data_IF_214194163134
#
_entry.id   IF_214194163134
#
_cell.length_a   1.000
_cell.length_b   1.000
_cell.length_c   1.000
_cell.angle_alpha   90.00
_cell.angle_beta   90.00
_cell.angle_gamma   90.00
#
_symmetry.space_group_name_H-M   'P 1'
#
loop_
_entity.id
_entity.type
_entity.pdbx_description
1 polymer ?
#
# COMPACT_ATOMS: atom_id res chain seq x y z
N UNK A 1 12.26 3.15 14.41
CA UNK A 1 11.94 2.16 14.11
C UNK A 1 12.12 0.73 14.78
N UNK A 2 11.09 -0.07 14.89
CA UNK A 2 10.90 -1.31 15.54
C UNK A 2 11.53 -2.45 15.13
N UNK A 3 11.86 -2.20 13.88
CA UNK A 3 13.13 -3.29 13.68
C UNK A 3 14.40 -3.48 13.06
N UNK A 4 14.54 -1.74 13.06
CA UNK A 4 15.90 -1.19 13.12
C UNK A 4 16.13 -1.30 11.51
N UNK A 5 17.65 -1.72 11.29
CA UNK A 5 18.22 -1.94 10.05
C UNK A 5 17.63 -3.00 9.48
N UNK A 6 17.10 -4.38 10.70
CA UNK A 6 16.73 -5.50 10.12
C UNK A 6 15.63 -5.69 9.84
N UNK A 7 15.07 -4.48 9.38
CA UNK A 7 14.17 -4.09 8.37
C UNK A 7 13.80 -5.51 6.78
N UNK A 8 15.20 -4.96 6.41
CA UNK A 8 15.21 -5.46 4.98
C UNK A 8 15.16 -7.16 5.40
N UNK A 9 15.20 -7.84 6.89
CA UNK A 9 14.79 -9.32 6.30
C UNK A 9 13.64 -9.05 6.13
N UNK A 10 12.32 -8.44 6.91
CA UNK A 10 11.15 -7.71 7.30
C UNK A 10 10.46 -8.00 5.32
N UNK A 11 11.51 -6.78 4.33
CA UNK A 11 10.78 -6.64 3.00
C UNK A 11 11.22 -8.49 2.06
N UNK A 12 12.18 -9.08 2.82
CA UNK A 12 12.20 -10.52 2.16
C UNK A 12 11.42 -11.31 2.51
N UNK A 13 11.29 -11.20 3.73
CA UNK A 13 9.98 -12.22 4.30
C UNK A 13 8.65 -12.50 3.58
N UNK A 14 8.30 -10.46 3.71
CA UNK A 14 7.46 -10.53 3.26
C UNK A 14 7.07 -10.53 1.36
N UNK A 15 8.09 -10.52 0.59
CA UNK A 15 7.96 -10.50 -0.45
C UNK A 15 8.31 -11.93 -1.03
N UNK A 16 8.80 -12.94 -0.08
CA UNK A 16 8.39 -14.21 -0.44
C UNK A 16 7.39 -14.40 0.05
N UNK A 17 6.37 -14.62 0.83
CA UNK A 17 5.10 -15.23 1.37
C UNK A 17 4.29 -14.53 -0.03
N UNK A 18 4.09 -12.90 -0.15
CA UNK A 18 3.58 -12.44 -1.57
C UNK A 18 3.57 -13.11 -2.80
N UNK A 19 5.05 -13.32 -3.36
CA UNK A 19 5.65 -14.22 -4.47
C UNK A 19 4.95 -15.92 -4.50
N UNK A 20 4.88 -16.46 -3.46
CA UNK A 20 3.79 -17.77 -3.35
C UNK A 20 2.69 -17.72 -3.66
N UNK A 21 1.90 -16.35 -3.18
CA UNK A 21 0.65 -16.05 -3.06
C UNK A 21 0.17 -15.74 -5.00
N UNK A 22 1.24 -15.05 -5.39
CA UNK A 22 1.08 -14.54 -6.77
C UNK A 22 1.42 -15.72 -7.69
N UNK A 23 2.18 -17.25 -7.56
CA UNK A 23 2.11 -18.06 -7.97
C UNK A 23 0.88 -18.85 -8.17
N UNK A 24 0.62 -18.72 -6.71
CA UNK A 24 -0.89 -19.57 -6.68
C UNK A 24 -2.11 -19.23 -7.85
N UNK A 25 -2.11 -17.69 -7.82
CA UNK A 25 -3.41 -16.58 -8.68
C UNK A 25 -2.83 -17.39 -9.79
N UNK A 26 -1.42 -16.68 -10.41
CA UNK A 26 -1.02 -17.28 -11.85
C UNK A 26 -1.67 -18.85 -12.62
N UNK A 27 -1.02 -19.38 -11.94
CA UNK A 27 -1.54 -20.99 -12.02
C UNK A 27 -3.38 -21.05 -12.11
N UNK A 28 -3.82 -20.76 -10.88
CA UNK A 28 -4.93 -20.47 -11.27
C UNK A 28 -5.93 -19.82 -12.48
N UNK A 29 -5.48 -18.45 -12.53
CA UNK A 29 -5.73 -17.79 -13.36
C UNK A 29 -5.53 -18.35 -15.04
N UNK A 30 -4.50 -19.61 -15.20
CA UNK A 30 -4.11 -20.29 -16.17
C UNK A 30 -5.09 -21.34 -15.95
N UNK A 31 -5.81 -21.98 -15.11
CA UNK A 31 -6.37 -22.71 -15.06
C UNK A 31 -7.94 -23.27 -15.60
N UNK A 32 -8.75 -21.84 -14.77
CA UNK A 32 -9.52 -20.90 -14.99
C UNK A 32 -9.78 -19.36 -15.24
N UNK A 33 -9.78 -19.43 -16.67
CA UNK A 33 -9.45 -17.99 -17.45
C UNK A 33 -11.10 -17.19 -17.34
N UNK A 34 -11.42 -16.86 -16.33
CA UNK A 34 -12.85 -15.89 -15.79
C UNK A 34 -12.09 -14.81 -14.60
N UNK A 35 -13.04 -13.94 -15.67
CA UNK A 35 -12.95 -12.50 -14.54
C UNK A 35 -13.59 -12.80 -13.16
N UNK A 36 -12.88 -11.79 -12.12
CA UNK A 36 -13.16 -11.95 -11.09
C UNK A 36 -12.88 -13.29 -9.78
N UNK A 37 -11.32 -13.54 -10.32
CA UNK A 37 -10.86 -14.77 -10.11
C UNK A 37 -11.07 -14.62 -8.48
N UNK A 38 -10.66 -13.80 -7.86
CA UNK A 38 -10.56 -13.46 -6.09
C UNK A 38 -11.65 -14.43 -5.49
N UNK A 39 -13.08 -13.41 -5.87
CA UNK A 39 -14.15 -14.04 -5.80
C UNK A 39 -14.90 -15.36 -5.79
N UNK A 40 -14.77 -15.78 -7.53
CA UNK A 40 -15.75 -16.95 -8.15
C UNK A 40 -14.44 -17.99 -8.06
N UNK A 41 -13.03 -18.16 -7.85
CA UNK A 41 -12.34 -19.30 -7.44
C UNK A 41 -12.80 -20.04 -6.02
N UNK A 42 -13.29 -19.26 -4.91
CA UNK A 42 -13.70 -19.83 -3.92
C UNK A 42 -15.29 -20.57 -3.98
N UNK A 43 -16.01 -19.90 -5.08
CA UNK A 43 -17.41 -20.17 -4.61
C UNK A 43 -17.34 -21.50 -6.07
N UNK A 44 -16.58 -21.76 -6.90
CA UNK A 44 -15.84 -23.09 -7.05
C UNK A 44 -15.63 -24.32 -6.54
N UNK A 45 -14.99 -23.98 -5.52
CA UNK A 45 -14.60 -24.65 -4.76
C UNK A 45 -15.45 -24.84 -3.57
N UNK A 46 -15.84 -23.85 -2.53
CA UNK A 46 -16.12 -24.02 -1.60
C UNK A 46 -17.91 -23.54 -1.40
N UNK A 47 -18.50 -23.25 -2.54
CA UNK A 47 -19.86 -22.86 -2.49
C UNK A 47 -20.46 -21.27 -2.88
N UNK A 48 -21.55 -21.13 -3.00
CA UNK A 48 -21.93 -19.80 -3.04
C UNK A 48 -21.56 -18.88 -1.59
N UNK A 49 -22.01 -19.49 -0.21
CA UNK A 49 -21.43 -18.92 0.66
C UNK A 49 -20.19 -18.08 0.52
N UNK A 50 -19.25 -19.41 0.57
CA UNK A 50 -17.74 -18.74 0.85
C UNK A 50 -17.64 -17.46 -0.64
N UNK A 51 -18.21 -17.53 -1.17
CA UNK A 51 -18.00 -16.03 -2.62
C UNK A 51 -18.99 -14.69 -1.44
N UNK A 52 -20.06 -14.87 -1.15
CA UNK A 52 -20.63 -14.41 -0.28
C UNK A 52 -19.48 -13.36 0.41
N UNK A 53 -19.17 -14.14 1.69
CA UNK A 53 -17.95 -13.86 2.26
C UNK A 53 -17.41 -13.15 1.97
N UNK A 54 -15.92 -13.77 0.87
CA UNK A 54 -14.96 -13.11 1.15
C UNK A 54 -15.29 -11.69 -0.04
N UNK A 55 -16.51 -11.84 -1.03
CA UNK A 55 -17.03 -10.42 -1.44
C UNK A 55 -17.23 -9.41 -0.73
N UNK A 56 -18.25 -9.64 0.06
CA UNK A 56 -18.19 -8.48 1.56
C UNK A 56 -17.14 -8.23 2.18
N UNK A 57 -15.95 -9.11 2.83
CA UNK A 57 -14.74 -9.08 2.81
C UNK A 57 -13.70 -7.88 2.13
N UNK A 58 -14.00 -8.29 0.67
CA UNK A 58 -13.37 -7.51 -0.11
C UNK A 58 -13.78 -5.65 -0.94
N UNK A 59 -15.38 -5.84 -0.08
CA UNK A 59 -15.84 -4.48 -0.49
C UNK A 59 -14.85 -3.35 0.83
N UNK A 60 -14.85 -4.21 2.18
CA UNK A 60 -14.79 -3.57 3.41
C UNK A 60 -12.84 -3.12 3.18
N UNK A 61 -11.92 -4.26 2.29
CA UNK A 61 -11.15 -4.15 2.37
C UNK A 61 -10.18 -3.12 1.43
N UNK A 62 -11.25 -3.39 0.46
CA UNK A 62 -11.15 -1.91 -0.72
C UNK A 62 -11.67 -0.58 -0.43
N UNK A 63 -12.64 0.02 -0.35
CA UNK A 63 -13.31 1.04 0.51
C UNK A 63 -12.11 1.68 1.95
N UNK A 64 -11.45 0.64 2.58
CA UNK A 64 -9.99 0.68 4.10
C UNK A 64 -8.66 0.95 2.90
N UNK A 65 -8.58 0.63 2.20
CA UNK A 65 -7.63 1.13 1.40
C UNK A 65 -7.88 2.11 0.60
N UNK A 66 -8.81 2.89 -0.34
CA UNK A 66 -8.56 4.19 -0.43
C UNK A 66 -9.34 5.30 0.64
N UNK A 67 -9.23 4.82 1.91
CA UNK A 67 -9.65 5.86 2.89
C UNK A 67 -8.08 6.08 2.73
N UNK A 68 -7.24 4.77 3.02
CA UNK A 68 -5.47 4.97 3.97
C UNK A 68 -4.63 5.82 2.50
N UNK A 69 -4.99 5.93 1.14
CA UNK A 69 -4.61 6.64 0.40
C UNK A 69 -4.64 7.88 0.58
N UNK A 70 -5.90 8.17 0.93
CA UNK A 70 -6.38 9.76 1.26
C UNK A 70 -5.48 10.24 2.09
N UNK A 71 -5.19 9.67 3.34
CA UNK A 71 -4.96 10.14 4.58
C UNK A 71 -3.29 10.27 4.55
N UNK A 72 -2.77 9.05 3.68
CA UNK A 72 -1.40 9.69 3.44
C UNK A 72 -1.17 10.47 2.67
N UNK A 73 -2.55 11.02 1.41
CA UNK A 73 -1.42 12.03 0.78
C UNK A 73 -2.14 12.89 1.60
N UNK A 74 -2.91 13.73 2.64
CA UNK A 74 -2.53 14.60 3.18
C UNK A 74 -1.87 14.55 4.46
N UNK A 75 -1.35 13.46 4.73
CA UNK A 75 0.17 13.83 5.71
C UNK A 75 1.42 14.20 4.90
N UNK A 76 1.57 13.71 3.60
CA UNK A 76 2.55 14.49 2.82
C UNK A 76 1.78 15.22 2.34
N UNK A 77 0.94 16.13 2.39
CA UNK A 77 1.04 17.61 1.85
C UNK A 77 0.99 18.67 2.96
N UNK A 78 0.64 18.20 4.54
CA UNK A 78 1.21 18.54 5.45
C UNK A 78 2.79 19.04 5.91
N UNK A 79 3.68 18.54 4.64
CA UNK A 79 4.63 18.96 4.70
C UNK A 79 4.85 20.45 4.69
N UNK A 80 4.00 20.88 3.55
CA UNK A 80 3.90 22.16 2.63
C UNK A 80 3.17 22.77 3.36
N UNK A 81 1.92 22.31 3.89
CA UNK A 81 0.88 22.94 4.43
C UNK A 81 0.17 22.26 5.78
N UNK A 82 1.73 22.37 7.13
CA UNK A 82 1.27 22.18 8.19
C UNK A 82 -0.59 22.29 8.94
N UNK A 83 -1.00 23.53 8.40
CA UNK A 83 -2.68 23.42 9.05
C UNK A 83 -3.34 22.56 8.53
N UNK A 84 -3.16 21.60 8.10
CA UNK A 84 -3.56 20.54 7.47
C UNK A 84 -3.49 18.87 8.42
N UNK A 85 -2.73 19.08 9.36
CA UNK A 85 -2.95 18.01 10.47
C UNK A 85 -2.05 18.99 11.69
N UNK A 86 -2.94 18.13 12.61
CA UNK A 86 -2.39 18.59 14.14
C UNK A 86 -1.57 17.56 14.71
N UNK A 87 -0.67 17.34 15.51
CA UNK A 87 -0.03 16.83 16.58
C UNK A 87 -0.37 16.69 17.90
N UNK A 88 -1.05 15.90 18.41
CA UNK A 88 -1.22 15.82 19.76
C UNK A 88 -0.77 14.49 20.34
N UNK A 89 0.23 14.52 21.16
CA UNK A 89 0.83 13.70 22.33
C UNK A 89 1.36 12.48 21.20
N UNK A 90 1.92 12.94 20.08
CA UNK A 90 3.01 12.96 19.04
C UNK A 90 1.95 11.88 17.95
N UNK A 91 0.39 12.09 18.35
CA UNK A 91 -0.24 11.42 16.98
C UNK A 91 -0.74 12.28 15.86
N UNK A 92 -0.56 11.95 14.96
CA UNK A 92 -1.01 12.96 13.50
C UNK A 92 -2.42 12.73 13.24
N UNK A 93 -3.40 13.99 13.34
CA UNK A 93 -4.41 13.79 13.57
C UNK A 93 -4.98 15.02 12.73
N UNK A 94 -6.03 14.80 11.76
CA UNK A 94 -6.68 15.86 11.11
C UNK A 94 -7.20 16.30 11.67
N UNK A 95 -7.05 18.32 11.42
CA UNK A 95 -7.71 19.03 11.47
C UNK A 95 -8.98 18.97 10.76
N UNK A 96 -9.57 20.35 11.38
CA UNK A 96 -10.78 20.40 10.36
C UNK A 96 -11.03 21.08 9.04
N UNK A 97 -10.02 21.72 8.71
CA UNK A 97 -9.34 21.95 7.12
C UNK A 97 -8.59 20.74 6.66
N UNK A 98 -7.72 19.98 7.21
CA UNK A 98 -7.61 18.46 6.77
C UNK A 98 -8.62 17.52 6.33
N UNK A 99 -9.62 17.61 7.55
CA UNK A 99 -11.18 16.30 6.95
C UNK A 99 -11.45 17.07 5.80
N UNK A 100 -11.50 18.43 5.18
CA UNK A 100 -12.18 18.79 4.19
C UNK A 100 -11.74 19.30 3.23
N UNK A 101 -10.59 19.03 3.29
CA UNK A 101 -9.34 18.41 2.14
C UNK A 101 -9.09 16.92 1.63
N UNK A 102 -9.05 16.03 2.82
CA UNK A 102 -9.78 14.88 2.63
C UNK A 102 -11.28 14.15 1.82
N UNK A 103 -11.89 15.44 2.29
CA UNK A 103 -13.09 14.54 1.86
C UNK A 103 -13.03 15.35 0.10
N UNK A 104 -12.76 15.87 -0.23
CA UNK A 104 -12.44 17.12 -1.19
C UNK A 104 -11.60 16.15 -2.21
N UNK A 105 -10.78 15.51 -1.87
CA UNK A 105 -9.70 14.52 -2.96
C UNK A 105 -10.61 13.04 -2.74
N UNK A 106 -11.07 12.94 -2.15
CA UNK A 106 -12.03 11.79 -2.40
C UNK A 106 -13.12 11.70 -3.30
N UNK A 107 -14.17 13.21 -3.66
CA UNK A 107 -14.82 13.41 -4.53
C UNK A 107 -13.94 13.40 -5.69
N UNK A 108 -12.74 13.99 -5.76
CA UNK A 108 -11.93 14.14 -6.87
C UNK A 108 -11.83 12.67 -7.63
N UNK A 109 -11.48 12.18 -6.77
CA UNK A 109 -10.92 10.33 -7.25
C UNK A 109 -12.74 10.17 -7.82
N UNK A 110 -13.42 10.25 -7.12
CA UNK A 110 -14.70 9.90 -7.48
C UNK A 110 -15.36 10.77 -9.06
N UNK A 111 -15.45 11.66 -8.92
CA UNK A 111 -15.46 12.46 -10.17
C UNK A 111 -14.52 12.08 -11.47
N UNK A 112 -12.80 11.45 -10.86
CA UNK A 112 -12.35 11.05 -12.01
C UNK A 112 -12.70 9.61 -12.48
N UNK A 113 -12.92 8.95 -11.91
CA UNK A 113 -13.34 7.68 -12.08
C UNK A 113 -14.72 7.41 -12.39
N UNK A 114 -15.66 8.36 -12.45
CA UNK A 114 -16.89 8.27 -12.52
C UNK A 114 -17.00 8.68 -14.30
N UNK A 115 -16.37 9.96 -14.65
CA UNK A 115 -16.59 10.59 -16.06
C UNK A 115 -15.30 10.38 -16.97
N UNK A 116 -14.65 9.47 -16.83
CA UNK A 116 -13.39 9.41 -17.96
C UNK A 116 -12.38 8.34 -17.84
N UNK A 117 -12.97 7.79 -19.05
CA UNK A 117 -12.08 6.53 -19.16
C UNK A 117 -10.51 7.19 -20.01
N UNK A 118 -10.60 8.09 -21.21
CA UNK A 118 -10.05 8.62 -21.57
C UNK A 118 -9.12 9.51 -20.86
N UNK A 119 -8.74 10.24 -20.38
CA UNK A 119 -8.15 11.28 -19.15
C UNK A 119 -7.61 10.20 -17.91
N UNK A 120 -7.98 9.32 -17.61
CA UNK A 120 -7.41 8.36 -16.74
C UNK A 120 -6.31 7.57 -17.34
N UNK A 121 -6.34 7.27 -19.06
CA UNK A 121 -5.18 6.70 -19.44
C UNK A 121 -4.04 7.51 -19.46
N UNK A 122 -3.90 8.35 -19.72
CA UNK A 122 -3.20 9.62 -20.07
C UNK A 122 -2.52 9.91 -18.58
N UNK A 123 -3.47 10.03 -17.92
CA UNK A 123 -3.04 10.44 -16.08
C UNK A 123 -2.46 9.38 -15.57
N UNK A 124 -2.49 8.15 -16.05
CA UNK A 124 -2.01 6.72 -15.53
C UNK A 124 -0.69 6.39 -16.04
N UNK A 125 -0.42 7.04 -17.47
CA UNK A 125 1.24 7.00 -18.01
C UNK A 125 2.19 8.04 -17.25
N UNK A 126 1.91 9.27 -16.86
CA UNK A 126 2.71 10.35 -16.24
C UNK A 126 2.43 9.76 -14.73
N UNK A 127 1.64 9.12 -14.15
CA UNK A 127 1.58 8.56 -12.54
C UNK A 127 2.33 7.64 -12.42
N UNK A 128 2.66 6.59 -13.64
CA UNK A 128 3.84 5.48 -13.69
C UNK A 128 5.10 6.15 -13.86
N UNK A 129 5.61 7.46 -14.51
CA UNK A 129 6.39 7.57 -14.67
C UNK A 129 6.91 8.22 -13.68
N UNK A 130 6.48 8.60 -12.93
CA UNK A 130 6.43 9.66 -11.51
C UNK A 130 6.91 8.41 -10.44
N UNK A 131 5.77 7.30 -10.48
CA UNK A 131 6.23 6.44 -9.64
C UNK A 131 7.75 5.56 -9.95
N UNK A 132 7.83 6.04 -10.78
CA UNK A 132 9.58 5.12 -11.11
C UNK A 132 11.14 6.08 -10.67
N UNK A 133 10.72 7.31 -10.94
CA UNK A 133 11.71 8.92 -11.04
C UNK A 133 11.44 9.12 -9.68
N UNK A 134 10.32 9.38 -8.93
CA UNK A 134 10.36 10.01 -7.07
C UNK A 134 11.20 8.55 -6.57
N UNK A 135 11.01 7.53 -6.39
CA UNK A 135 12.18 6.34 -5.98
C UNK A 135 13.33 6.42 -6.35
N UNK A 136 13.46 6.55 -7.68
CA UNK A 136 15.00 6.39 -7.90
C UNK A 136 15.41 7.58 -7.82
N UNK A 137 14.98 8.53 -7.40
CA UNK A 137 15.85 10.10 -7.18
C UNK A 137 16.53 9.70 -6.03
N UNK A 138 15.49 9.56 -5.08
CA UNK A 138 15.58 9.29 -3.62
C UNK A 138 16.82 8.38 -3.02
N UNK A 139 16.82 7.18 -3.92
CA UNK A 139 17.61 6.32 -4.07
C UNK A 139 19.34 6.80 -4.13
N UNK A 140 19.27 7.74 -5.69
CA UNK A 140 20.41 8.22 -5.71
C UNK A 140 20.58 9.49 -4.50
N UNK A 141 19.74 10.20 -4.11
CA UNK A 141 19.77 10.83 -3.18
C UNK A 141 20.75 10.04 -1.78
N UNK A 142 19.86 9.49 -1.04
CA UNK A 142 20.68 8.61 -0.57
C UNK A 142 21.73 7.90 -0.55
N UNK A 143 22.35 7.50 -1.45
CA UNK A 143 23.48 6.98 -1.91
C UNK A 143 24.63 8.40 -1.95
N UNK A 144 24.53 9.45 -2.31
CA UNK A 144 25.17 10.61 -2.24
C UNK A 144 25.48 10.82 -0.65
N UNK A 145 24.50 10.55 -0.01
CA UNK A 145 24.35 10.78 1.77
C UNK A 145 24.76 9.98 2.52
N UNK A 146 25.46 8.97 1.90
CA UNK A 146 25.40 7.82 2.65
C UNK A 146 26.40 7.97 3.60
N UNK A 147 26.05 7.33 5.04
CA UNK A 147 27.01 7.62 5.92
C UNK A 147 27.29 6.19 6.29
N UNK A 148 28.23 5.11 6.27
CA UNK A 148 28.23 4.08 7.08
C UNK A 148 28.47 3.77 8.67
N UNK A 149 28.75 4.92 8.77
CA UNK A 149 28.90 4.57 10.42
C UNK A 149 27.07 5.12 10.96
N UNK A 150 25.91 4.83 10.32
CA UNK A 150 25.06 5.38 10.58
C UNK A 150 24.66 3.27 11.26
N UNK A 151 25.10 2.49 10.80
CA UNK A 151 24.77 0.90 10.67
C UNK A 151 25.75 0.21 11.95
N UNK A 152 26.66 1.38 12.90
CA UNK A 152 27.32 0.52 13.41
C UNK A 152 26.94 1.57 14.83
N UNK A 153 26.20 2.44 15.30
CA UNK A 153 25.54 3.54 16.51
C UNK A 153 24.70 2.98 16.78
N UNK A 154 23.76 1.99 16.05
CA UNK A 154 22.37 1.54 17.11
C UNK A 154 22.00 0.32 16.57
N UNK A 155 21.58 -0.52 17.53
CA UNK A 155 21.51 -2.09 17.75
C UNK A 155 21.05 -2.78 16.18
N UNK A 156 20.99 -3.70 15.23
CA UNK A 156 21.25 -3.82 14.14
C UNK A 156 19.37 -4.32 14.35
N UNK A 157 18.63 -4.89 15.11
CA UNK A 157 17.64 -5.64 15.79
C UNK A 157 16.84 -5.06 16.80
N UNK A 158 16.83 -3.79 17.01
CA UNK A 158 16.19 -3.38 18.58
C UNK A 158 15.09 -4.01 19.34
N UNK A 159 14.34 -4.68 18.24
CA UNK A 159 13.53 -5.67 19.16
C UNK A 159 13.37 -7.44 18.60
N UNK A 160 14.23 -7.37 18.28
CA UNK A 160 14.77 -9.28 17.10
C UNK A 160 14.04 -9.38 16.56
N UNK A 161 13.31 -10.76 16.49
CA UNK A 161 12.81 -11.20 15.88
C UNK A 161 11.08 -10.82 15.39
N UNK A 162 10.52 -10.48 16.81
CA UNK A 162 9.34 -9.78 16.98
C UNK A 162 9.45 -8.40 16.44
N UNK A 163 10.46 -7.77 16.46
CA UNK A 163 10.28 -6.52 15.93
C UNK A 163 10.81 -6.58 13.99
N UNK A 164 10.88 -7.58 13.36
CA UNK A 164 11.29 -7.68 12.57
C UNK A 164 9.36 -8.44 11.81
N UNK A 165 9.04 -9.44 12.61
CA UNK A 165 7.94 -9.88 12.09
C UNK A 165 6.57 -8.80 12.12
N UNK A 166 6.65 -8.09 13.15
CA UNK A 166 5.67 -6.99 13.35
C UNK A 166 6.03 -5.85 12.00
N UNK A 167 7.10 -5.52 11.65
CA UNK A 167 7.06 -4.84 10.28
C UNK A 167 6.84 -5.47 9.51
N UNK A 168 6.38 -6.70 9.31
CA UNK A 168 6.01 -7.11 8.15
C UNK A 168 4.20 -6.96 7.91
N UNK A 169 3.57 -7.17 9.20
CA UNK A 169 2.88 -6.80 9.14
C UNK A 169 2.07 -5.61 9.58
N UNK A 170 2.25 -5.12 10.62
CA UNK A 170 2.09 -3.65 11.14
C UNK A 170 2.74 -2.35 10.29
N UNK A 171 4.29 -3.23 9.96
CA UNK A 171 4.75 -1.96 9.41
C UNK A 171 4.48 -1.96 7.82
N UNK A 172 3.47 -2.16 7.48
CA UNK A 172 2.76 -1.96 6.04
C UNK A 172 3.45 -2.56 4.78
N UNK A 173 4.44 -3.29 4.67
CA UNK A 173 5.16 -4.21 3.81
C UNK A 173 4.30 -5.32 3.17
N UNK A 174 3.32 -6.23 3.84
CA UNK A 174 2.34 -6.59 3.40
C UNK A 174 1.38 -5.58 2.28
N UNK A 175 1.41 -4.42 3.13
CA UNK A 175 0.60 -3.27 2.50
C UNK A 175 0.73 -2.95 0.84
N UNK A 176 2.39 -2.80 1.09
CA UNK A 176 3.34 -1.89 -0.18
C UNK A 176 2.93 -3.11 -1.29
N UNK A 177 3.15 -4.39 -0.93
CA UNK A 177 2.82 -5.52 -2.25
C UNK A 177 1.13 -5.60 -2.76
N UNK A 178 0.24 -5.07 -1.69
CA UNK A 178 -1.24 -5.13 -2.32
C UNK A 178 -1.48 -5.13 -4.10
N UNK A 179 -0.53 -4.23 -4.66
CA UNK A 179 -0.47 -4.23 -5.98
C UNK A 179 -0.60 -5.13 -7.00
N UNK A 180 -0.73 -6.23 -6.61
CA UNK A 180 -0.79 -7.51 -7.22
C UNK A 180 -2.19 -7.95 -7.84
N UNK A 181 -2.67 -7.27 -6.88
CA UNK A 181 -4.46 -7.88 -6.95
C UNK A 181 -5.25 -7.41 -7.66
N UNK A 182 -5.25 -6.55 -8.97
CA UNK A 182 -5.87 -5.46 -9.95
C UNK A 182 -5.74 -6.67 -10.75
N UNK A 183 -4.34 -7.29 -10.99
CA UNK A 183 -3.91 -8.41 -11.96
C UNK A 183 -4.87 -9.57 -12.38
N UNK A 184 -5.34 -9.82 -11.35
CA UNK A 184 -5.85 -11.21 -10.80
C UNK A 184 -7.82 -10.79 -11.58
N UNK A 185 -8.08 -9.69 -10.96
CA UNK A 185 -9.33 -9.20 -10.97
C UNK A 185 -9.83 -9.49 -12.32
#
# INVERSE_FOLDING_TARGET
SQAGPAGILSWIIGGFAVLILGIIYCELGAALPRAGGIIRYPVFSHGPLQGYLLGSVTVIAFSSLIAIEVVAAREYAAAWFPSLTAVHDGVRTPTTIGWLFQFALLCVFFALNYYSVKTFAIANNLISALKFAVPVLVMVALLYHFKPANFSMTEFAPMGAHGVQGAVSAGGIIFAYLGLTPIIS
#
